data_IF_783991962435
#
_entry.id   IF_783991962435
#
_cell.length_a   1.000
_cell.length_b   1.000
_cell.length_c   1.000
_cell.angle_alpha   90.00
_cell.angle_beta   90.00
_cell.angle_gamma   90.00
#
_symmetry.space_group_name_H-M   'P 1'
#
loop_
_entity.id
_entity.type
_entity.pdbx_description
1 polymer ?
#
# COMPACT_ATOMS: atom_id res chain seq x y z
N UNK A 1 -7.21 -16.61 1.88
CA UNK A 1 -5.78 -15.31 2.27
C UNK A 1 -4.87 -16.20 3.08
N UNK A 2 -3.57 -16.36 2.28
CA UNK A 2 -2.40 -17.42 2.58
C UNK A 2 -1.45 -16.81 3.26
N UNK A 3 -0.72 -16.88 4.82
CA UNK A 3 0.33 -16.44 5.29
C UNK A 3 1.56 -17.27 4.68
N UNK A 4 2.42 -16.96 5.00
CA UNK A 4 3.83 -17.19 4.09
C UNK A 4 5.02 -16.81 4.77
N UNK A 5 6.22 -17.77 4.72
CA UNK A 5 7.58 -17.21 5.14
C UNK A 5 8.56 -16.60 3.84
N UNK A 6 8.42 -15.25 3.76
CA UNK A 6 9.86 -15.15 3.11
C UNK A 6 11.38 -15.46 3.72
N UNK A 7 11.84 -16.18 2.56
CA UNK A 7 13.55 -16.01 3.00
C UNK A 7 14.17 -14.86 3.08
N UNK A 8 15.63 -15.13 2.82
CA UNK A 8 16.39 -13.77 2.18
C UNK A 8 16.53 -14.24 0.75
N UNK A 9 15.68 -14.09 0.23
CA UNK A 9 15.53 -14.02 -1.46
C UNK A 9 14.01 -13.20 -1.56
N UNK A 10 13.43 -12.48 -2.36
CA UNK A 10 12.64 -11.73 -2.50
C UNK A 10 11.64 -12.71 -3.25
N UNK A 11 10.53 -12.41 -3.42
CA UNK A 11 9.16 -13.30 -3.73
C UNK A 11 8.55 -12.42 -4.72
N UNK A 12 8.70 -13.73 -6.10
CA UNK A 12 7.89 -12.15 -6.95
C UNK A 12 6.45 -12.15 -6.78
N UNK A 13 5.54 -11.20 -6.85
CA UNK A 13 4.22 -11.64 -6.95
C UNK A 13 3.16 -12.49 -8.53
N UNK A 14 3.90 -12.91 -9.22
CA UNK A 14 3.58 -13.27 -10.43
C UNK A 14 2.69 -12.79 -11.45
N UNK A 15 3.09 -11.53 -11.54
CA UNK A 15 1.88 -10.59 -12.23
C UNK A 15 1.70 -10.54 -13.34
N UNK A 16 0.47 -10.60 -14.13
CA UNK A 16 0.73 -10.50 -15.58
C UNK A 16 1.51 -9.05 -16.26
N UNK A 17 1.62 -8.83 -17.00
CA UNK A 17 2.67 -7.95 -17.95
C UNK A 17 0.86 -6.58 -17.72
N UNK A 18 2.24 -5.45 -17.53
CA UNK A 18 1.49 -4.10 -17.42
C UNK A 18 0.88 -3.89 -16.30
N UNK A 19 0.42 -5.00 -15.07
CA UNK A 19 -0.68 -5.06 -13.92
C UNK A 19 0.50 -3.93 -12.97
N UNK A 20 1.82 -4.48 -12.71
CA UNK A 20 2.66 -3.23 -11.82
C UNK A 20 2.89 -2.05 -12.40
N UNK A 21 2.36 -1.56 -13.50
CA UNK A 21 2.66 -0.15 -13.68
C UNK A 21 1.30 0.65 -13.33
N UNK A 22 0.29 0.10 -12.81
CA UNK A 22 -1.01 0.32 -12.55
C UNK A 22 -1.38 -0.15 -11.64
N UNK A 23 -1.16 -0.33 -10.22
CA UNK A 23 -1.42 -1.41 -9.57
C UNK A 23 -1.65 -0.63 -7.94
N UNK A 24 -2.48 -0.93 -7.06
CA UNK A 24 -2.43 -1.05 -5.34
C UNK A 24 -1.68 -2.12 -4.91
N UNK A 25 -0.51 -2.08 -4.66
CA UNK A 25 0.08 -3.42 -3.43
C UNK A 25 -0.37 -3.04 -2.17
N UNK A 26 -1.35 -4.27 -1.22
CA UNK A 26 -1.02 -4.30 0.12
C UNK A 26 -0.24 -5.00 0.51
N UNK A 27 0.31 -4.78 1.61
CA UNK A 27 1.06 -6.17 2.15
C UNK A 27 1.45 -5.68 3.63
N UNK A 28 1.43 -6.51 4.31
CA UNK A 28 1.41 -6.60 5.98
C UNK A 28 2.48 -7.19 6.47
N UNK A 29 3.65 -7.24 6.96
CA UNK A 29 4.78 -7.72 7.41
C UNK A 29 4.42 -8.17 8.80
N UNK A 30 4.68 -9.35 9.80
CA UNK A 30 4.94 -9.44 11.04
C UNK A 30 6.32 -8.84 11.13
N UNK A 31 6.38 -8.06 12.76
CA UNK A 31 7.80 -7.40 12.78
C UNK A 31 8.42 -8.89 13.14
N UNK A 32 9.54 -8.55 12.67
CA UNK A 32 10.78 -9.20 12.77
C UNK A 32 11.59 -9.58 14.00
N UNK A 33 11.62 -10.68 14.44
CA UNK A 33 12.68 -10.71 16.24
C UNK A 33 14.01 -10.25 16.05
N UNK A 34 14.89 -10.39 14.71
CA UNK A 34 15.98 -9.64 14.43
C UNK A 34 16.14 -8.33 13.63
N UNK A 35 17.10 -8.08 13.65
CA UNK A 35 17.08 -7.03 12.42
C UNK A 35 16.88 -7.39 11.24
N UNK A 36 16.20 -6.26 10.00
CA UNK A 36 15.51 -6.74 9.11
C UNK A 36 15.27 -6.05 8.16
N UNK A 37 15.51 -5.91 7.19
CA UNK A 37 15.64 -4.89 5.77
C UNK A 37 14.18 -5.62 4.91
N UNK A 38 12.65 -4.91 4.91
CA UNK A 38 11.85 -5.82 4.25
C UNK A 38 10.96 -4.84 3.37
N UNK A 39 10.39 -5.08 2.62
CA UNK A 39 9.35 -4.40 1.82
C UNK A 39 9.23 -4.87 0.58
N UNK A 40 8.30 -3.88 -0.25
CA UNK A 40 8.19 -4.14 -1.99
C UNK A 40 9.23 -3.62 -2.65
N UNK A 41 9.68 -4.24 -3.79
CA UNK A 41 10.10 -3.27 -4.70
C UNK A 41 8.98 -3.72 -6.04
N UNK A 42 8.79 -2.24 -6.53
CA UNK A 42 7.80 -2.19 -8.34
C UNK A 42 8.66 -1.76 -9.47
N UNK A 43 9.64 -2.77 -10.63
CA UNK A 43 10.21 -1.48 -11.29
C UNK A 43 12.01 -1.95 -10.94
N UNK A 44 12.18 -0.88 -10.38
CA UNK A 44 13.65 -0.27 -10.01
C UNK A 44 13.44 -0.08 -8.43
N UNK A 45 12.24 0.43 -8.30
CA UNK A 45 12.22 1.35 -7.11
C UNK A 45 11.54 0.40 -5.64
N UNK A 46 12.30 0.44 -4.82
CA UNK A 46 12.25 -0.29 -3.66
C UNK A 46 11.54 0.65 -2.42
N UNK A 47 10.62 0.28 -1.95
CA UNK A 47 9.97 0.67 -0.68
C UNK A 47 10.26 -0.15 0.49
N UNK A 48 10.58 0.01 1.57
CA UNK A 48 11.03 -0.76 2.49
C UNK A 48 11.10 -0.12 3.52
N UNK A 49 11.20 -1.18 4.89
CA UNK A 49 11.08 -0.51 5.96
C UNK A 49 12.51 -1.46 6.60
N UNK A 50 13.35 -0.33 7.20
CA UNK A 50 14.71 -1.10 8.12
C UNK A 50 14.57 -1.32 9.49
N UNK A 51 13.73 -2.25 10.04
CA UNK A 51 13.57 -2.75 11.09
C UNK A 51 14.53 -3.19 11.99
N UNK A 52 15.24 -2.59 13.26
CA UNK A 52 15.61 -3.21 13.98
C UNK A 52 15.08 -3.46 15.79
N UNK A 53 15.21 -4.34 15.92
CA UNK A 53 13.92 -4.59 17.26
C UNK A 53 14.45 -3.69 18.48
N UNK A 54 13.31 -3.27 19.08
CA UNK A 54 13.75 -2.19 20.17
C UNK A 54 13.98 -3.04 21.62
N UNK A 55 15.34 -2.31 22.15
CA UNK A 55 15.69 -2.62 23.18
C UNK A 55 15.16 -1.96 24.61
N UNK A 56 14.03 -1.27 24.45
CA UNK A 56 12.86 -0.62 25.57
C UNK A 56 11.72 -0.51 25.19
N UNK A 57 10.38 -0.24 26.27
CA UNK A 57 9.42 -0.39 26.14
C UNK A 57 8.74 1.25 25.41
N UNK A 58 9.65 2.04 25.21
CA UNK A 58 8.80 3.16 24.85
C UNK A 58 8.43 3.35 23.06
N UNK A 59 7.93 4.12 22.08
CA UNK A 59 8.18 4.19 21.26
C UNK A 59 9.37 4.50 20.60
N UNK A 60 9.82 3.84 19.27
CA UNK A 60 10.67 3.67 18.91
C UNK A 60 10.71 4.10 17.21
N UNK A 61 11.72 5.23 16.67
CA UNK A 61 11.88 5.59 15.21
C UNK A 61 12.34 3.89 14.16
N UNK A 62 11.91 3.62 13.33
CA UNK A 62 12.55 2.95 12.08
C UNK A 62 12.70 3.84 10.83
N UNK A 63 13.71 3.40 10.33
CA UNK A 63 13.77 3.99 8.83
C UNK A 63 13.51 3.62 8.19
N UNK A 64 12.30 4.30 6.91
CA UNK A 64 11.73 3.98 5.70
C UNK A 64 12.27 4.23 4.41
N UNK A 65 12.18 4.01 3.46
CA UNK A 65 12.19 4.61 2.62
C UNK A 65 11.92 3.93 0.78
N UNK A 66 11.63 4.86 0.22
CA UNK A 66 11.04 4.31 -1.08
C UNK A 66 10.98 5.37 -2.30
N UNK A 67 12.34 4.36 -3.24
CA UNK A 67 13.27 4.82 -4.41
C UNK A 67 14.46 5.98 -3.43
N UNK A 68 14.47 7.00 -4.16
CA UNK A 68 15.74 8.00 -3.01
C UNK A 68 14.94 8.94 -2.15
N UNK A 69 14.05 8.66 -1.73
CA UNK A 69 13.53 9.05 -0.43
C UNK A 69 13.83 8.12 0.60
N UNK A 70 13.55 8.85 1.87
CA UNK A 70 14.06 8.30 2.86
C UNK A 70 12.83 9.42 4.67
N UNK A 71 12.77 8.98 5.30
CA UNK A 71 11.89 9.10 6.45
C UNK A 71 12.02 8.06 7.47
N UNK A 72 11.08 8.80 8.86
CA UNK A 72 11.24 7.88 10.37
C UNK A 72 9.85 7.26 10.63
N UNK A 73 9.33 6.32 10.44
CA UNK A 73 8.47 5.73 11.01
C UNK A 73 8.36 5.28 12.51
N UNK A 74 7.53 5.97 13.20
CA UNK A 74 7.56 5.75 14.74
C UNK A 74 6.56 4.65 14.89
N UNK A 75 7.02 4.03 15.65
CA UNK A 75 6.17 2.55 16.36
C UNK A 75 6.06 2.66 17.87
N UNK A 76 5.02 1.74 18.51
CA UNK A 76 5.09 1.56 19.69
C UNK A 76 5.36 0.20 20.40
N UNK A 77 5.24 -0.29 21.20
CA UNK A 77 6.03 -1.54 21.47
C UNK A 77 4.91 -2.59 21.55
N UNK A 78 3.34 -2.04 21.42
CA UNK A 78 2.40 -3.22 20.74
C UNK A 78 2.35 -3.34 19.56
N UNK A 79 2.99 -2.50 18.37
CA UNK A 79 2.58 -2.51 16.85
C UNK A 79 3.42 -4.17 17.03
N UNK A 80 2.97 -5.12 16.55
CA UNK A 80 3.20 -6.36 15.72
C UNK A 80 3.29 -6.41 14.33
N UNK A 81 2.82 -5.72 13.39
CA UNK A 81 2.79 -5.96 12.47
C UNK A 81 2.79 -4.17 11.71
N UNK A 82 3.96 -4.32 10.38
CA UNK A 82 3.70 -2.82 9.54
C UNK A 82 2.77 -3.22 8.30
N UNK A 83 1.99 -2.15 8.16
CA UNK A 83 1.05 -2.44 6.69
C UNK A 83 2.85 -1.45 6.01
N UNK A 84 2.92 -2.21 4.31
CA UNK A 84 2.90 -1.17 3.48
C UNK A 84 1.83 -1.04 2.47
N UNK A 85 1.54 -0.12 2.00
CA UNK A 85 0.61 0.20 0.53
C UNK A 85 0.88 1.29 -0.14
N UNK A 86 1.33 0.43 -1.45
CA UNK A 86 2.23 0.77 -2.65
C UNK A 86 1.18 1.34 -4.01
N UNK A 87 0.92 2.20 -4.03
CA UNK A 87 0.01 2.84 -5.63
C UNK A 87 1.12 3.25 -6.64
N UNK A 88 1.40 2.60 -7.62
CA UNK A 88 2.23 2.64 -8.94
C UNK A 88 0.98 3.43 -10.25
N UNK A 89 1.64 4.16 -10.77
CA UNK A 89 0.46 4.68 -11.89
C UNK A 89 1.64 5.71 -13.08
N UNK A 90 2.51 4.71 -13.67
CA UNK A 90 2.86 4.42 -14.51
C UNK A 90 4.28 5.55 -14.32
N UNK A 91 4.28 6.35 -14.04
CA UNK A 91 5.36 7.22 -13.84
C UNK A 91 5.63 8.05 -12.45
N UNK A 92 4.74 7.71 -11.13
CA UNK A 92 5.26 7.94 -9.85
C UNK A 92 4.91 6.64 -9.35
N UNK A 93 5.32 6.06 -8.19
CA UNK A 93 5.13 5.17 -7.16
C UNK A 93 4.57 6.63 -5.73
N UNK A 94 3.60 5.68 -5.20
CA UNK A 94 3.51 6.36 -4.29
C UNK A 94 3.12 5.36 -3.17
N UNK A 95 3.83 4.97 -1.66
CA UNK A 95 4.31 4.29 -0.74
C UNK A 95 3.52 5.06 0.71
N UNK A 96 2.41 4.10 1.26
CA UNK A 96 2.20 4.48 2.60
C UNK A 96 2.46 3.73 3.51
N UNK A 97 3.44 4.12 4.78
CA UNK A 97 3.98 3.29 5.72
C UNK A 97 3.01 3.45 7.11
N UNK A 98 2.55 2.30 7.47
CA UNK A 98 1.93 2.02 8.42
C UNK A 98 -0.19 2.96 8.36
N UNK A 99 -0.61 2.47 7.59
CA UNK A 99 -1.56 3.37 7.48
C UNK A 99 -1.58 4.87 7.14
N UNK A 100 -0.56 5.32 6.38
CA UNK A 100 -0.34 6.51 5.94
C UNK A 100 0.41 7.44 6.93
N UNK A 101 1.35 6.87 8.31
CA UNK A 101 1.67 7.46 9.34
C UNK A 101 3.05 8.17 8.87
N UNK A 102 3.87 7.66 7.57
CA UNK A 102 4.75 8.02 6.71
C UNK A 102 3.99 7.85 5.41
N UNK A 103 4.03 9.07 3.89
CA UNK A 103 3.93 9.12 3.26
C UNK A 103 4.51 9.33 2.05
N UNK A 104 5.17 9.01 1.23
CA UNK A 104 6.18 9.12 -0.10
C UNK A 104 5.68 8.91 -1.42
N UNK A 105 6.23 10.03 -2.31
CA UNK A 105 5.80 9.87 -3.80
C UNK A 105 7.33 10.39 -4.61
N UNK A 106 7.55 8.84 -5.19
CA UNK A 106 8.75 8.68 -5.73
C UNK A 106 8.37 8.82 -7.17
N UNK A 107 9.07 9.78 -8.36
CA UNK A 107 8.94 9.64 -9.88
C UNK A 107 9.60 8.48 -10.24
N UNK A 108 8.92 7.31 -10.98
CA UNK A 108 9.45 6.05 -10.99
C UNK A 108 8.57 5.77 -12.78
N UNK A 109 9.49 6.30 -14.33
CA UNK A 109 8.91 5.58 -14.91
C UNK A 109 8.86 4.37 -14.88
N UNK A 110 7.69 3.73 -15.20
CA UNK A 110 7.30 2.61 -15.23
C UNK A 110 6.91 1.60 -16.68
N UNK A 111 7.57 0.38 -17.02
CA UNK A 111 7.26 0.07 -18.11
C UNK A 111 6.09 -1.34 -18.67
N UNK A 112 5.73 -1.94 -19.10
CA UNK A 112 4.52 -2.79 -19.46
C UNK A 112 5.67 -4.14 -18.33
N UNK A 113 7.04 -3.85 -19.25
CA UNK A 113 7.82 -5.54 -18.43
C UNK A 113 8.38 -5.50 -16.95
N UNK A 114 7.70 -3.67 -16.19
CA UNK A 114 7.74 -3.89 -14.41
C UNK A 114 7.04 -4.99 -14.05
N UNK A 115 7.97 -5.40 -13.58
CA UNK A 115 7.48 -6.36 -12.66
C UNK A 115 7.18 -5.63 -10.40
N UNK A 116 6.96 -6.76 -9.36
CA UNK A 116 6.48 -6.07 -8.49
C UNK A 116 7.14 -7.71 -7.43
N UNK A 117 7.81 -7.46 -6.64
CA UNK A 117 8.14 -8.54 -5.59
C UNK A 117 8.34 -7.97 -4.24
N UNK A 118 8.43 -9.09 -3.25
CA UNK A 118 8.37 -9.34 -2.30
C UNK A 118 10.05 -8.96 -1.96
N UNK A 119 10.34 -7.61 -0.97
CA UNK A 119 11.92 -8.22 -0.47
C UNK A 119 12.12 -8.10 0.81
N UNK A 120 13.38 -9.06 0.86
CA UNK A 120 13.92 -9.41 2.22
C UNK A 120 15.35 -9.42 2.94
N UNK A 121 15.63 -9.21 3.79
CA UNK A 121 17.31 -9.35 3.69
C UNK A 121 17.34 -10.34 4.67
N UNK A 122 16.46 -10.79 5.13
CA UNK A 122 16.25 -12.24 6.57
C UNK A 122 14.85 -13.09 6.72
N UNK A 123 14.60 -13.76 7.31
CA UNK A 123 13.56 -14.27 7.31
C UNK A 123 12.46 -13.48 8.06
N UNK A 124 11.18 -13.55 7.19
CA UNK A 124 10.07 -12.84 7.52
C UNK A 124 8.84 -12.91 7.16
N UNK A 125 8.08 -13.47 8.08
CA UNK A 125 6.26 -13.78 7.74
C UNK A 125 5.92 -12.80 7.51
N UNK A 126 5.48 -13.02 6.51
CA UNK A 126 4.31 -12.27 5.39
C UNK A 126 2.90 -12.62 5.96
N UNK A 127 1.70 -11.62 6.52
CA UNK A 127 0.74 -11.83 7.19
C UNK A 127 -0.17 -11.63 6.27
N UNK A 128 0.23 -11.29 5.13
CA UNK A 128 -1.18 -10.42 4.48
C UNK A 128 -0.45 -9.97 2.57
N UNK A 129 -0.51 -10.20 1.78
CA UNK A 129 -0.05 -9.43 0.79
C UNK A 129 -1.05 -9.60 -0.86
N UNK A 130 -2.13 -8.67 -1.34
CA UNK A 130 -2.52 -8.81 -2.30
C UNK A 130 -2.47 -7.10 -3.16
N UNK A 131 -2.19 -7.51 -4.47
CA UNK A 131 -2.51 -6.35 -5.51
C UNK A 131 -3.21 -6.54 -6.34
N UNK A 132 -3.83 -5.25 -6.41
CA UNK A 132 -4.87 -4.32 -7.28
C UNK A 132 -5.01 -3.74 -8.05
N UNK A 133 -5.09 -4.76 -9.43
CA UNK A 133 -5.17 -3.75 -11.16
C UNK A 133 -5.74 -2.52 -10.87
N UNK A 134 -5.18 -1.02 -10.98
CA UNK A 134 -5.81 -0.18 -10.92
C UNK A 134 -6.70 0.61 -12.22
N UNK A 135 -8.04 1.10 -12.13
CA UNK A 135 -8.68 1.20 -13.67
C UNK A 135 -8.38 2.81 -13.43
N UNK A 136 -8.57 3.33 -14.71
CA UNK A 136 -8.69 4.49 -15.47
C UNK A 136 -9.45 5.48 -14.42
N UNK A 137 -9.37 6.14 -14.21
CA UNK A 137 -10.22 7.34 -13.10
C UNK A 137 -11.00 8.60 -14.32
N UNK A 138 -10.41 8.41 -15.35
CA UNK A 138 -11.32 9.23 -16.18
C UNK A 138 -12.20 7.95 -16.85
N UNK A 139 -12.94 8.28 -16.93
CA UNK A 139 -14.42 7.48 -17.22
C UNK A 139 -14.68 8.19 -18.77
N UNK A 140 -15.09 8.02 -20.07
CA UNK A 140 -15.30 8.80 -20.88
C UNK A 140 -16.32 9.22 -20.64
N UNK A 141 -16.95 10.48 -21.51
CA UNK A 141 -17.81 11.50 -21.00
C UNK A 141 -19.40 10.53 -21.60
N UNK A 142 -19.02 9.99 -22.40
CA UNK A 142 -20.12 8.48 -22.67
C UNK A 142 -20.72 7.67 -21.56
N UNK A 143 -19.84 7.26 -21.23
CA UNK A 143 -19.53 6.29 -19.94
C UNK A 143 -20.32 6.90 -19.11
N UNK A 144 -20.41 8.49 -19.05
CA UNK A 144 -21.10 8.81 -17.98
C UNK A 144 -22.47 9.22 -18.32
N UNK A 145 -22.52 9.60 -19.34
CA UNK A 145 -24.07 9.87 -20.11
C UNK A 145 -25.01 8.83 -20.10
N UNK A 146 -24.58 7.20 -20.47
CA UNK A 146 -25.16 6.03 -20.68
C UNK A 146 -25.13 5.64 -18.87
N UNK A 147 -24.59 5.75 -17.87
CA UNK A 147 -25.00 5.30 -16.62
C UNK A 147 -26.55 5.48 -16.22
N UNK A 148 -27.20 4.34 -15.75
CA UNK A 148 -28.32 4.24 -15.37
C UNK A 148 -28.42 5.28 -14.19
N UNK A 149 -29.29 6.55 -14.22
CA UNK A 149 -29.56 7.62 -13.45
C UNK A 149 -30.88 7.19 -12.14
N UNK A 150 -30.12 6.80 -11.24
CA UNK A 150 -30.47 6.64 -10.27
C UNK A 150 -31.58 7.73 -9.34
N UNK A 151 -32.65 8.25 -9.40
CA UNK A 151 -33.14 9.21 -8.58
C UNK A 151 -33.72 8.57 -7.63
N UNK A 152 -33.17 9.16 -6.28
CA UNK A 152 -34.42 8.36 -5.07
C UNK A 152 -35.01 8.74 -5.32
N UNK A 153 -36.53 8.01 -5.23
CA UNK A 153 -38.27 8.36 -5.42
C UNK A 153 -38.25 9.30 -4.16
N UNK A 154 -38.86 10.36 -5.02
CA UNK A 154 -39.18 11.40 -3.62
C UNK A 154 -40.24 10.90 -3.28
N UNK A 155 -40.58 10.15 -2.26
CA UNK A 155 -41.48 9.14 -1.54
C UNK A 155 -41.92 10.86 -0.62
N UNK A 156 -42.89 12.05 -1.39
CA UNK A 156 -43.19 13.12 -0.46
C UNK A 156 -44.73 12.39 0.22
N UNK A 157 -43.82 12.10 1.83
CA UNK A 157 -44.89 13.37 2.23
C UNK A 157 -44.00 12.77 4.19
N UNK A 158 -43.87 13.62 4.75
CA UNK A 158 -43.05 13.66 5.94
C UNK A 158 -43.30 15.20 6.10
N UNK A 159 -44.46 16.11 6.11
CA UNK A 159 -43.87 17.26 6.27
C UNK A 159 -44.52 17.90 8.08
N UNK A 160 -43.15 17.22 9.09
CA UNK A 160 -43.57 17.60 10.48
C UNK A 160 -42.55 18.26 10.35
N UNK A 161 -42.30 19.41 9.76
CA UNK A 161 -41.96 21.02 10.25
C UNK A 161 -42.03 20.82 12.05
N UNK A 162 -40.82 20.70 12.31
CA UNK A 162 -40.24 21.07 13.87
C UNK A 162 -39.83 22.08 13.58
N UNK A 163 -40.79 23.32 14.23
CA UNK A 163 -40.11 24.74 14.81
C UNK A 163 -39.46 24.30 16.04
N UNK A 164 -37.93 24.43 16.15
CA UNK A 164 -37.37 24.87 17.30
C UNK A 164 -37.70 26.50 17.71
N UNK A 165 -38.85 26.64 18.30
CA UNK A 165 -38.55 27.88 19.44
C UNK A 165 -37.43 27.71 20.13
#
# INVERSE_FOLDING_TARGET
RASFQLGATGEDFHLSTGIAKQSETVVTFELPAVATTFGISIGSVNCSVDYVPPQHVQVYEVHVSCGSLKDLLRLTPGEKAVELRVFADATFIEAYFQRGRVAMIEVAPLNDDAHGALVSTGPLKVMHAVVYPMRSIWVQPEDVRNAPRVYPAITGADSSETVFM
#
